data_IF_536590826824
#
_entry.id   IF_536590826824
#
_cell.length_a   1.000
_cell.length_b   1.000
_cell.length_c   1.000
_cell.angle_alpha   90.00
_cell.angle_beta   90.00
_cell.angle_gamma   90.00
#
_symmetry.space_group_name_H-M   'P 1'
#
loop_
_entity.id
_entity.type
_entity.pdbx_description
1 polymer ?
#
# COMPACT_ATOMS: atom_id res chain seq x y z
N UNK A 1 -5.45 11.89 9.13
CA UNK A 1 -4.59 11.25 8.57
C UNK A 1 -5.75 9.59 8.04
N UNK A 2 -5.92 8.99 9.32
CA UNK A 2 -7.27 7.79 8.61
C UNK A 2 -8.30 8.62 8.34
N UNK A 3 -8.96 9.95 8.54
CA UNK A 3 -9.96 10.33 7.48
C UNK A 3 -9.39 10.76 6.38
N UNK A 4 -8.21 10.76 5.74
CA UNK A 4 -7.40 11.20 4.66
C UNK A 4 -7.24 10.10 3.64
N UNK A 5 -6.80 9.14 4.07
CA UNK A 5 -6.74 7.46 3.44
C UNK A 5 -8.23 7.15 3.32
N UNK A 6 -9.60 7.48 4.08
CA UNK A 6 -10.32 7.08 4.02
C UNK A 6 -11.31 7.67 2.41
N UNK A 7 -10.78 9.21 2.32
CA UNK A 7 -11.14 9.78 1.34
C UNK A 7 -10.65 9.31 -0.32
N UNK A 8 -9.27 9.10 0.27
CA UNK A 8 -8.86 8.53 -1.14
C UNK A 8 -9.59 6.75 -1.89
N UNK A 9 -9.88 6.19 -1.14
CA UNK A 9 -10.75 4.96 -0.43
C UNK A 9 -11.55 5.16 -1.27
N UNK A 10 -12.80 5.83 -0.58
CA UNK A 10 -14.05 6.18 -1.06
C UNK A 10 -14.44 6.51 -2.43
N UNK A 11 -13.31 6.06 -3.23
CA UNK A 11 -13.70 6.88 -4.93
C UNK A 11 -13.19 5.23 -5.59
N UNK A 12 -12.79 4.34 -5.24
CA UNK A 12 -12.63 2.92 -5.87
C UNK A 12 -13.82 2.21 -5.44
N UNK A 13 -14.78 2.48 -5.09
CA UNK A 13 -15.83 2.17 -5.00
C UNK A 13 -16.97 1.29 -6.44
N UNK A 14 -16.48 1.67 -7.45
CA UNK A 14 -16.93 1.46 -8.37
C UNK A 14 -16.93 0.01 -9.18
N UNK A 15 -17.41 -1.12 -9.46
CA UNK A 15 -17.69 -2.10 -9.58
C UNK A 15 -16.62 -3.68 -9.35
N UNK A 16 -17.16 -4.49 -9.05
CA UNK A 16 -17.69 -5.70 -9.42
C UNK A 16 -16.56 -6.83 -10.28
N UNK A 17 -15.07 -6.10 -10.03
CA UNK A 17 -14.40 -6.62 -10.85
C UNK A 17 -13.12 -7.49 -10.41
N UNK A 18 -13.75 -8.89 -10.50
CA UNK A 18 -12.45 -9.79 -10.02
C UNK A 18 -11.88 -9.45 -8.17
N UNK A 19 -13.15 -10.69 -7.66
CA UNK A 19 -12.71 -11.22 -6.11
C UNK A 19 -11.40 -11.58 -6.29
N UNK A 20 -10.50 -10.78 -6.55
CA UNK A 20 -8.76 -11.30 -5.82
C UNK A 20 -8.73 -10.70 -4.42
N UNK A 21 -8.39 -11.33 -3.39
CA UNK A 21 -8.00 -10.89 -2.61
C UNK A 21 -6.80 -10.01 -2.54
N UNK A 22 -6.86 -8.76 -2.09
CA UNK A 22 -5.92 -7.80 -2.38
C UNK A 22 -5.47 -7.48 -0.36
N UNK A 23 -3.90 -7.88 -0.47
CA UNK A 23 -4.01 -7.34 0.88
C UNK A 23 -3.21 -5.25 0.75
N UNK A 24 -3.88 -4.72 2.04
CA UNK A 24 -3.84 -3.47 1.63
C UNK A 24 -2.67 -2.88 2.91
N UNK A 25 -1.83 -2.59 2.73
CA UNK A 25 -0.94 -1.65 3.73
C UNK A 25 -0.65 -0.34 3.23
N UNK A 26 -0.80 0.36 4.93
CA UNK A 26 -0.59 1.96 4.37
C UNK A 26 0.48 2.65 5.71
N UNK A 27 1.70 2.58 5.21
CA UNK A 27 2.90 3.17 6.16
C UNK A 27 2.63 5.19 6.21
N UNK A 28 2.01 5.44 7.53
CA UNK A 28 1.85 6.58 7.54
C UNK A 28 3.23 7.29 8.53
N UNK A 29 4.05 8.58 8.12
CA UNK A 29 4.41 9.33 8.59
C UNK A 29 4.45 10.92 8.84
N UNK A 30 5.12 11.56 9.47
CA UNK A 30 5.54 12.75 9.82
C UNK A 30 6.67 13.50 8.81
N UNK A 31 6.43 14.21 7.81
CA UNK A 31 7.98 14.56 6.37
C UNK A 31 8.68 15.06 7.60
N UNK A 32 9.02 15.17 8.60
CA UNK A 32 10.14 16.41 9.26
C UNK A 32 11.65 15.81 8.72
N UNK A 33 11.57 14.44 9.17
CA UNK A 33 13.08 14.21 8.67
C UNK A 33 13.23 12.80 8.01
N UNK A 34 11.78 12.13 7.10
CA UNK A 34 12.52 10.70 6.46
C UNK A 34 12.71 11.04 5.20
N UNK A 35 14.01 10.33 4.84
CA UNK A 35 14.77 10.46 3.56
C UNK A 35 14.36 9.70 2.19
N UNK A 36 13.83 10.10 1.51
CA UNK A 36 13.33 9.11 0.53
C UNK A 36 14.19 8.20 0.26
N UNK A 37 15.15 7.54 0.63
CA UNK A 37 15.73 6.60 0.35
C UNK A 37 15.28 5.53 1.11
N UNK A 38 14.76 5.72 2.46
CA UNK A 38 13.92 5.03 3.54
C UNK A 38 13.09 4.59 3.46
N UNK A 39 12.17 5.43 2.59
CA UNK A 39 10.72 4.91 1.99
C UNK A 39 11.07 3.38 1.00
N UNK A 40 11.85 3.79 0.07
CA UNK A 40 12.63 2.38 -0.94
C UNK A 40 12.87 1.40 -0.41
N UNK A 41 13.46 1.81 0.51
CA UNK A 41 14.28 0.59 1.31
C UNK A 41 13.19 -0.12 2.07
N UNK A 42 12.21 0.60 2.94
CA UNK A 42 10.95 0.19 3.57
C UNK A 42 10.17 -0.34 2.35
N UNK A 43 9.53 -0.02 1.38
CA UNK A 43 8.62 -0.87 0.52
C UNK A 43 9.27 -1.97 0.04
N UNK A 44 10.13 -2.09 -0.29
CA UNK A 44 11.30 -3.30 -1.00
C UNK A 44 11.05 -4.40 0.45
N UNK A 45 11.65 -4.24 1.38
CA UNK A 45 11.72 -4.92 2.07
C UNK A 45 10.15 -5.59 2.99
N UNK A 46 9.39 -4.86 2.93
CA UNK A 46 7.96 -5.08 3.25
C UNK A 46 7.20 -6.07 2.11
N UNK A 47 7.62 -5.99 1.14
CA UNK A 47 7.29 -6.50 0.17
C UNK A 47 7.54 -8.27 0.01
N UNK A 48 8.84 -8.06 0.01
CA UNK A 48 9.94 -9.28 0.40
C UNK A 48 9.58 -10.49 1.65
N UNK A 49 9.11 -9.41 2.42
CA UNK A 49 8.47 -9.70 3.98
C UNK A 49 7.25 -10.68 3.88
N UNK A 50 6.35 -10.16 2.92
CA UNK A 50 4.80 -10.36 2.50
C UNK A 50 5.33 -11.41 1.21
N UNK A 51 5.79 -11.60 0.41
CA UNK A 51 5.96 -12.44 -0.13
C UNK A 51 7.02 -13.64 0.21
N UNK A 52 7.68 -14.00 1.49
CA UNK A 52 7.92 -14.85 1.88
C UNK A 52 6.74 -15.64 2.72
N UNK A 53 5.69 -14.72 3.22
CA UNK A 53 4.87 -15.70 4.05
C UNK A 53 3.47 -15.74 3.36
N UNK A 54 3.40 -15.16 1.73
CA UNK A 54 2.04 -15.40 0.79
C UNK A 54 2.87 -15.49 -0.30
N UNK A 55 1.73 -16.20 -1.13
CA UNK A 55 1.83 -15.99 -2.60
C UNK A 55 1.06 -15.13 -3.15
N UNK A 56 2.01 -13.96 -3.91
CA UNK A 56 1.27 -13.04 -4.38
C UNK A 56 0.94 -13.20 -5.94
N UNK A 57 -0.11 -13.03 -6.21
CA UNK A 57 -0.18 -12.92 -7.79
C UNK A 57 -0.26 -11.45 -8.75
N UNK A 58 1.04 -11.48 -9.11
CA UNK A 58 0.97 -10.54 -10.34
C UNK A 58 2.29 -9.36 -9.43
N UNK A 59 1.89 -7.85 -9.94
CA UNK A 59 2.68 -6.63 -9.20
C UNK A 59 1.93 -6.09 -7.99
N UNK A 60 2.38 -5.64 -7.24
CA UNK A 60 2.56 -5.06 -6.41
C UNK A 60 1.70 -3.15 -6.39
N UNK A 61 1.00 -2.59 -6.07
CA UNK A 61 0.95 -1.45 -6.80
C UNK A 61 0.91 -0.96 -5.43
N UNK A 62 1.88 0.18 -5.82
CA UNK A 62 2.02 1.67 -4.73
C UNK A 62 1.89 3.07 -5.70
N UNK A 63 1.84 3.50 -3.98
CA UNK A 63 1.45 4.92 -4.39
C UNK A 63 2.28 5.56 -3.05
N UNK A 64 3.24 6.61 -3.35
CA UNK A 64 3.41 8.02 -2.25
C UNK A 64 2.41 8.67 -2.51
N UNK A 65 1.57 8.63 -1.18
CA UNK A 65 0.47 9.95 -1.14
C UNK A 65 1.38 11.17 -0.05
N UNK A 66 1.47 12.41 -0.43
CA UNK A 66 1.84 13.48 0.53
C UNK A 66 0.53 14.65 0.16
N UNK A 67 0.41 15.14 1.45
CA UNK A 67 -0.76 15.97 1.54
C UNK A 67 -0.69 16.78 2.54
N UNK A 68 0.03 17.84 2.77
CA UNK A 68 1.00 19.04 3.28
C UNK A 68 1.91 18.73 3.67
N UNK A 69 2.76 18.35 5.67
CA UNK A 69 3.26 17.29 6.08
C UNK A 69 3.28 16.23 6.03
N UNK A 70 2.47 15.57 5.87
CA UNK A 70 2.02 13.86 5.91
C UNK A 70 2.43 13.24 4.68
N UNK A 71 3.08 12.28 4.79
CA UNK A 71 3.03 11.30 3.75
C UNK A 71 2.71 9.80 3.78
N UNK A 72 1.93 9.42 2.97
CA UNK A 72 1.90 8.04 3.42
C UNK A 72 2.27 6.91 2.25
N UNK A 73 2.93 5.73 2.20
CA UNK A 73 3.32 4.94 1.09
C UNK A 73 1.83 3.67 1.38
N UNK A 74 0.78 3.71 0.53
CA UNK A 74 -0.20 2.86 0.16
C UNK A 74 0.53 1.64 -0.62
N UNK A 75 0.22 0.43 -0.48
CA UNK A 75 0.96 -0.49 -0.93
C UNK A 75 -0.41 -1.38 -0.98
N UNK A 76 -0.96 -2.18 -2.40
CA UNK A 76 -1.86 -2.81 -2.63
C UNK A 76 -1.65 -4.17 -3.50
N UNK A 77 -1.18 -5.34 -2.43
CA UNK A 77 -0.04 -6.70 -2.98
C UNK A 77 -1.69 -7.61 -3.70
N UNK A 78 -2.00 -7.80 -4.60
CA UNK A 78 -2.43 -8.87 -5.26
C UNK A 78 -1.98 -10.06 -4.81
N UNK A 79 -3.04 -10.65 -3.74
CA UNK A 79 -2.59 -12.38 -3.47
C UNK A 79 -3.65 -13.35 -4.06
N UNK A 80 -2.96 -14.59 -4.52
CA UNK A 80 -3.57 -15.56 -4.57
C UNK A 80 -4.57 -15.88 -3.92
N UNK A 81 -6.10 -16.44 -4.27
CA UNK A 81 -7.28 -16.33 -3.50
C UNK A 81 -6.61 -18.14 -2.88
N UNK A 82 -6.85 -18.45 -1.55
CA UNK A 82 -6.74 -19.95 -0.85
C UNK A 82 -8.00 -20.54 -1.88
N UNK A 83 -7.74 -21.21 -2.99
CA UNK A 83 -8.41 -21.99 -3.50
C UNK A 83 -8.21 -23.58 -2.90
#
# INVERSE_FOLDING_TARGET
MLEFLKKIYSREDNSRTKANSRLRLVLTHDRLDMNEKIMETLKGEIIELIASHMEIDGVPDVRLITEGRHAALDISIPLKGRS
#
